data_IF_673610143513
#
_entry.id   IF_673610143513
#
_cell.length_a   1.000
_cell.length_b   1.000
_cell.length_c   1.000
_cell.angle_alpha   90.00
_cell.angle_beta   90.00
_cell.angle_gamma   90.00
#
_symmetry.space_group_name_H-M   'P 1'
#
loop_
_entity.id
_entity.type
_entity.pdbx_description
1 polymer ?
#
# COMPACT_ATOMS: atom_id res chain seq x y z
N UNK A 1 -7.41 8.69 1.80
CA UNK A 1 -6.23 9.54 1.16
C UNK A 1 -6.34 10.69 1.73
N UNK A 2 -6.07 11.95 1.85
CA UNK A 2 -5.79 13.21 1.64
C UNK A 2 -5.92 13.72 0.57
N UNK A 3 -6.81 14.58 0.19
CA UNK A 3 -7.04 15.51 -1.06
C UNK A 3 -7.11 17.11 -0.98
N UNK A 4 -6.37 17.80 -2.00
CA UNK A 4 -5.87 19.38 -1.79
C UNK A 4 -6.34 19.79 -2.85
N UNK A 5 -6.96 20.63 -3.13
CA UNK A 5 -7.35 21.33 -4.38
C UNK A 5 -5.89 22.52 -4.96
N UNK A 6 -5.75 22.31 -6.19
CA UNK A 6 -4.74 22.92 -6.58
C UNK A 6 -5.37 24.40 -7.17
N UNK A 7 -5.12 25.52 -6.46
CA UNK A 7 -5.69 26.29 -6.18
C UNK A 7 -5.58 27.62 -8.39
N UNK A 8 -6.41 27.85 -8.55
CA UNK A 8 -5.92 28.67 -9.51
C UNK A 8 -6.32 27.40 -10.65
N UNK A 9 -6.39 26.12 -10.78
CA UNK A 9 -6.75 25.34 -11.22
C UNK A 9 -8.10 24.40 -11.28
N UNK A 10 -8.96 23.37 -11.71
CA UNK A 10 -9.70 22.02 -11.85
C UNK A 10 -9.40 21.19 -11.37
N UNK A 11 -7.81 21.11 -11.29
CA UNK A 11 -7.13 20.11 -10.53
C UNK A 11 -7.29 19.58 -8.80
N UNK A 12 -6.81 18.56 -8.35
CA UNK A 12 -6.36 18.48 -7.01
C UNK A 12 -5.25 17.36 -7.08
N UNK A 13 -4.80 17.67 -5.71
CA UNK A 13 -3.58 16.22 -5.71
C UNK A 13 -3.73 15.51 -4.76
N UNK A 14 -3.82 14.34 -4.81
CA UNK A 14 -4.07 12.91 -3.76
C UNK A 14 -3.29 12.52 -2.84
N UNK A 15 -3.19 12.34 -2.01
CA UNK A 15 -1.76 11.24 -0.79
C UNK A 15 -1.87 10.69 -0.36
N UNK A 16 -1.42 9.31 -0.23
CA UNK A 16 -1.74 8.77 1.17
C UNK A 16 -0.31 8.21 1.33
N UNK A 17 -0.67 7.73 2.17
CA UNK A 17 0.41 6.49 3.37
C UNK A 17 -0.19 5.32 3.91
N UNK A 18 0.78 4.75 3.47
CA UNK A 18 0.31 2.84 3.86
C UNK A 18 1.92 2.36 4.27
N UNK A 19 1.64 1.30 5.08
CA UNK A 19 2.44 0.16 5.76
C UNK A 19 2.15 -1.04 6.38
N UNK A 20 2.57 -2.07 5.99
CA UNK A 20 2.01 -2.86 6.86
C UNK A 20 3.07 -3.75 7.51
N UNK A 21 3.63 -3.84 8.16
CA UNK A 21 5.01 -4.26 8.94
C UNK A 21 4.62 -6.06 9.48
N UNK A 22 3.79 -6.17 9.30
CA UNK A 22 3.06 -7.33 10.01
C UNK A 22 3.15 -8.70 8.29
N UNK A 23 2.99 -7.99 7.50
CA UNK A 23 2.90 -8.82 6.14
C UNK A 23 4.04 -8.79 5.90
N UNK A 24 5.31 -7.59 5.69
CA UNK A 24 6.54 -7.75 5.36
C UNK A 24 6.96 -8.98 6.55
N UNK A 25 6.97 -8.96 7.63
CA UNK A 25 7.72 -9.78 8.33
C UNK A 25 7.59 -11.68 8.03
N UNK A 26 6.02 -11.42 7.52
CA UNK A 26 5.42 -12.81 7.63
C UNK A 26 6.10 -13.40 6.12
N UNK A 27 6.09 -12.38 5.41
CA UNK A 27 6.65 -13.02 4.04
C UNK A 27 7.03 -11.22 3.07
N UNK A 28 8.67 -10.84 3.27
CA UNK A 28 8.78 -9.71 2.78
C UNK A 28 8.77 -9.41 1.33
N UNK A 29 8.98 -9.95 0.33
CA UNK A 29 8.81 -10.24 -1.00
C UNK A 29 7.11 -9.65 -0.94
N UNK A 30 6.10 -10.35 -0.44
CA UNK A 30 4.75 -10.50 -0.54
C UNK A 30 4.30 -9.09 -0.53
N UNK A 31 4.74 -8.80 1.59
CA UNK A 31 4.64 -7.51 1.97
C UNK A 31 4.70 -6.19 1.19
N UNK A 32 6.06 -6.63 0.75
CA UNK A 32 6.59 -4.80 -0.15
C UNK A 32 5.69 -4.85 -0.99
N UNK A 33 4.98 -6.07 -2.13
CA UNK A 33 4.17 -5.91 -3.26
C UNK A 33 2.36 -5.62 -2.25
N UNK A 34 2.26 -5.64 -1.31
CA UNK A 34 1.08 -5.51 -0.39
C UNK A 34 1.53 -3.69 -0.42
N UNK A 35 2.08 -3.15 0.25
CA UNK A 35 2.38 -1.77 0.71
C UNK A 35 2.25 -0.87 -0.44
N UNK A 36 2.47 -1.20 -1.54
CA UNK A 36 2.52 -0.40 -3.11
C UNK A 36 1.02 -0.81 -3.43
N UNK A 37 0.33 -1.48 -3.37
CA UNK A 37 -0.69 -2.10 -3.79
C UNK A 37 -1.77 -1.29 -3.39
N UNK A 38 -1.53 -1.04 -2.03
CA UNK A 38 -2.51 -0.77 -1.11
C UNK A 38 -2.43 0.68 -0.94
N UNK A 39 -0.98 1.64 -1.10
CA UNK A 39 -1.50 2.72 -1.71
C UNK A 39 -1.72 3.37 -2.86
N UNK A 40 -1.36 2.07 -4.18
CA UNK A 40 -2.49 2.64 -5.26
C UNK A 40 -3.60 2.72 -5.20
N UNK A 41 -4.27 1.55 -4.58
CA UNK A 41 -5.80 1.21 -4.85
C UNK A 41 -6.26 2.43 -3.98
N UNK A 42 -5.60 3.17 -2.85
CA UNK A 42 -5.79 4.27 -1.50
C UNK A 42 -6.14 5.66 -2.58
N UNK A 43 -5.15 5.53 -3.51
CA UNK A 43 -5.53 6.66 -4.78
C UNK A 43 -6.37 6.69 -5.46
N UNK A 44 -6.87 5.50 -5.89
CA UNK A 44 -7.83 5.07 -7.03
C UNK A 44 -9.30 5.69 -6.78
N UNK A 45 -9.38 5.40 -5.08
CA UNK A 45 -10.62 4.71 -4.57
C UNK A 45 -11.16 6.35 -3.76
N UNK A 46 -10.24 7.21 -4.00
CA UNK A 46 -10.75 8.91 -4.43
C UNK A 46 -10.78 9.69 -5.52
N UNK A 47 -11.01 8.87 -6.94
CA UNK A 47 -10.67 8.83 -7.94
C UNK A 47 -9.46 9.58 -8.74
N UNK A 48 -8.07 9.42 -8.12
CA UNK A 48 -6.83 10.21 -8.67
C UNK A 48 -6.43 9.04 -9.10
N UNK A 49 -5.49 9.01 -10.71
CA UNK A 49 -4.76 8.57 -11.13
C UNK A 49 -3.32 8.51 -10.51
N UNK A 50 -3.01 7.70 -9.91
CA UNK A 50 -1.31 7.44 -9.49
C UNK A 50 -0.73 7.70 -10.52
N UNK A 51 0.50 8.86 -9.74
CA UNK A 51 1.31 9.07 -10.50
C UNK A 51 3.06 8.23 -10.03
N UNK A 52 3.57 9.02 -8.87
CA UNK A 52 4.44 8.29 -8.02
C UNK A 52 4.16 7.82 -6.09
N UNK A 53 5.24 7.33 -6.19
CA UNK A 53 6.05 7.40 -4.41
C UNK A 53 6.76 7.68 -4.07
N UNK A 54 7.06 8.08 -2.69
CA UNK A 54 8.38 8.17 -2.05
C UNK A 54 8.36 6.82 -1.26
N UNK A 55 9.46 6.46 -0.46
CA UNK A 55 9.29 5.27 0.46
C UNK A 55 9.99 5.97 1.41
N UNK A 56 9.85 5.24 2.58
CA UNK A 56 10.87 5.53 3.65
C UNK A 56 10.61 4.13 4.54
N UNK A 57 12.02 3.46 4.38
CA UNK A 57 11.90 2.13 4.44
C UNK A 57 12.86 1.78 5.62
N UNK A 58 12.11 1.08 6.70
CA UNK A 58 12.93 0.96 8.51
C UNK A 58 12.96 -0.70 8.50
N UNK A 59 14.31 -0.53 8.72
CA UNK A 59 14.75 -1.90 9.11
C UNK A 59 15.49 -2.37 10.11
N UNK A 60 15.81 -3.25 11.03
CA UNK A 60 16.69 -3.60 11.80
C UNK A 60 18.49 -3.55 11.64
N UNK A 61 19.27 -3.58 12.21
CA UNK A 61 20.60 -3.91 11.97
C UNK A 61 20.73 -5.11 10.97
N UNK A 62 21.29 -4.09 9.67
CA UNK A 62 21.74 -4.86 8.49
C UNK A 62 23.41 -5.73 8.56
N UNK A 63 23.56 -5.91 9.65
CA UNK A 63 24.66 -6.43 10.15
C UNK A 63 24.35 -7.87 10.57
N UNK A 64 22.73 -8.17 10.91
CA UNK A 64 22.12 -9.61 11.12
C UNK A 64 21.85 -9.86 9.60
N UNK A 65 22.41 -11.22 9.14
CA UNK A 65 21.62 -11.63 7.84
C UNK A 65 19.80 -11.88 7.58
N UNK A 66 19.42 -11.92 8.81
CA UNK A 66 17.87 -12.21 8.43
C UNK A 66 17.29 -10.66 8.01
N UNK A 67 17.66 -9.78 8.81
CA UNK A 67 17.46 -8.47 8.79
C UNK A 67 17.63 -7.93 7.16
N UNK A 68 18.98 -8.28 6.81
CA UNK A 68 19.50 -7.68 5.21
C UNK A 68 18.37 -8.46 4.47
N UNK A 69 17.86 -9.91 4.49
CA UNK A 69 17.36 -10.69 3.58
C UNK A 69 15.84 -10.46 3.75
N UNK A 70 15.15 -9.69 4.44
CA UNK A 70 13.66 -9.20 5.09
C UNK A 70 13.84 -7.36 3.98
N UNK A 71 14.86 -6.91 4.68
CA UNK A 71 15.45 -6.07 3.28
C UNK A 71 15.36 -5.78 1.91
N UNK A 72 16.02 -7.10 1.54
CA UNK A 72 16.16 -7.34 0.24
C UNK A 72 15.04 -7.55 -0.79
N UNK A 73 14.47 -8.69 0.18
CA UNK A 73 13.02 -9.05 -0.73
C UNK A 73 11.81 -8.16 -0.57
N UNK A 74 11.99 -7.05 0.15
CA UNK A 74 10.80 -5.90 0.83
C UNK A 74 11.24 -5.21 -0.52
N UNK A 75 12.43 -4.42 -0.52
CA UNK A 75 12.81 -3.61 -1.85
C UNK A 75 12.76 -4.42 -3.13
N UNK A 76 12.59 -5.61 -3.57
CA UNK A 76 11.96 -6.49 -4.27
C UNK A 76 10.53 -6.34 -4.86
N UNK A 77 9.86 -6.76 -3.63
CA UNK A 77 8.46 -6.81 -3.94
C UNK A 77 8.02 -5.33 -4.29
N UNK A 78 8.33 -4.28 -3.52
CA UNK A 78 8.59 -2.99 -4.52
C UNK A 78 8.31 -2.60 -4.98
N UNK A 79 9.55 -3.32 -5.64
CA UNK A 79 10.43 -2.78 -7.26
C UNK A 79 9.23 -3.47 -8.20
N UNK A 80 9.00 -4.30 -8.24
CA UNK A 80 7.88 -5.47 -8.77
C UNK A 80 6.84 -4.74 -8.52
N UNK A 81 5.80 -4.31 -7.89
CA UNK A 81 4.68 -3.49 -7.79
C UNK A 81 4.82 -2.42 -8.84
N UNK A 82 5.72 -1.76 -8.09
CA UNK A 82 5.98 -0.21 -8.79
C UNK A 82 5.98 -0.22 -10.55
N UNK A 83 6.78 -1.14 -10.93
CA UNK A 83 6.79 -1.35 -11.94
C UNK A 83 5.69 -1.42 -12.78
N UNK A 84 5.40 -2.73 -12.23
CA UNK A 84 3.60 -3.45 -12.85
C UNK A 84 2.68 -2.26 -13.26
N UNK A 85 2.78 -1.24 -11.84
CA UNK A 85 1.39 -0.48 -11.62
C UNK A 85 1.91 1.03 -12.17
N UNK A 86 2.72 0.89 -12.70
CA UNK A 86 3.42 2.17 -13.33
C UNK A 86 3.42 3.07 -12.19
N UNK A 87 3.78 3.01 -10.97
CA UNK A 87 4.19 3.48 -9.64
C UNK A 87 5.03 4.13 -9.17
N UNK A 88 6.05 4.89 -10.29
CA UNK A 88 7.90 4.83 -9.70
C UNK A 88 7.90 5.18 -8.40
N UNK A 89 9.02 4.91 -8.13
CA UNK A 89 9.95 5.18 -7.02
C UNK A 89 10.13 6.56 -7.27
N UNK A 90 9.98 7.97 -6.78
CA UNK A 90 10.57 9.25 -7.16
C UNK A 90 11.70 9.48 -5.90
N UNK A 91 11.68 9.04 -4.56
CA UNK A 91 12.17 9.40 -3.83
C UNK A 91 11.92 8.58 -2.40
N UNK A 92 13.05 8.98 -1.79
CA UNK A 92 12.75 8.17 -0.59
C UNK A 92 14.13 7.92 0.46
N UNK A 93 13.98 7.50 1.85
CA UNK A 93 15.16 7.09 2.95
C UNK A 93 15.00 5.59 3.09
N UNK A 94 16.46 5.25 3.45
CA UNK A 94 16.52 3.95 4.30
C UNK A 94 17.23 4.39 5.84
N UNK A 95 16.36 3.86 6.80
CA UNK A 95 16.97 3.52 8.37
C UNK A 95 17.05 2.47 8.56
N UNK A 96 18.39 2.85 9.09
CA UNK A 96 18.63 0.88 9.74
C UNK A 96 18.97 1.11 10.66
N UNK A 97 19.20 0.09 11.86
CA UNK A 97 19.50 -0.12 13.32
C UNK A 97 18.36 0.25 14.14
N UNK A 98 16.84 0.21 13.49
CA UNK A 98 16.00 0.60 14.34
C UNK A 98 16.05 -0.76 15.55
N UNK A 99 16.56 -0.81 16.40
CA UNK A 99 16.48 -1.84 17.40
C UNK A 99 16.59 -1.22 18.59
N UNK A 100 15.52 -2.40 19.76
CA UNK A 100 15.93 -2.12 21.42
C UNK A 100 16.71 -2.70 21.80
N UNK A 101 17.81 -2.86 21.80
CA UNK A 101 19.09 -3.89 22.76
C UNK A 101 19.20 -4.67 21.17
N UNK A 102 18.82 -6.29 21.42
CA UNK A 102 19.21 -7.02 20.35
C UNK A 102 18.22 -7.20 19.32
N UNK A 103 16.58 -6.84 19.72
CA UNK A 103 15.88 -6.79 18.80
C UNK A 103 15.40 -5.78 18.08
N UNK A 104 15.54 -6.13 16.71
CA UNK A 104 15.30 -5.51 15.63
C UNK A 104 13.80 -5.00 15.69
N UNK A 105 13.29 -3.59 15.16
CA UNK A 105 12.06 -3.66 14.29
C UNK A 105 11.62 -5.01 13.30
N UNK A 106 10.43 -4.69 13.50
CA UNK A 106 9.53 -6.03 12.00
C UNK A 106 9.69 -4.78 10.86
N UNK A 107 10.40 -5.44 9.69
CA UNK A 107 10.50 -4.53 8.55
C UNK A 107 9.41 -3.82 8.28
N UNK A 108 9.35 -2.53 8.21
CA UNK A 108 8.59 -1.42 8.08
C UNK A 108 8.96 -0.71 6.66
N UNK A 109 8.39 -0.79 5.53
CA UNK A 109 8.57 -0.07 4.29
C UNK A 109 7.24 0.68 4.99
N UNK A 110 7.31 1.80 4.74
CA UNK A 110 6.53 2.91 4.71
C UNK A 110 6.42 3.42 3.04
N UNK A 111 4.90 3.50 2.28
CA UNK A 111 4.76 4.22 1.31
C UNK A 111 4.08 5.09 0.96
N UNK A 112 4.70 6.28 0.61
CA UNK A 112 3.70 7.38 0.26
C UNK A 112 3.39 7.65 -1.05
N UNK A 113 2.21 7.64 -1.38
CA UNK A 113 1.56 7.72 -2.72
C UNK A 113 1.21 9.32 -3.17
N UNK A 114 0.82 10.06 -4.68
CA UNK A 114 0.84 10.93 -4.91
C UNK A 114 -0.02 10.21 -6.22
N UNK A 115 -1.51 11.12 -6.40
CA UNK A 115 -2.15 10.92 -7.77
C UNK A 115 -2.77 12.13 -8.03
N UNK A 116 -3.18 12.40 -9.32
CA UNK A 116 -3.75 13.42 -9.85
C UNK A 116 -5.28 13.34 -10.32
N UNK A 117 -6.18 14.68 -9.62
CA UNK A 117 -7.25 14.46 -10.09
C UNK A 117 -7.69 15.53 -10.98
N UNK A 118 -8.20 14.97 -12.54
CA UNK A 118 -8.27 16.21 -12.91
C UNK A 118 -9.57 17.24 -13.26
N UNK A 119 -10.26 16.62 -12.42
CA UNK A 119 -11.27 17.27 -12.01
C UNK A 119 -11.77 17.03 -10.66
N UNK A 120 -11.30 18.15 -9.63
CA UNK A 120 -11.57 17.97 -8.03
C UNK A 120 -13.00 17.69 -7.85
N UNK A 121 -14.39 18.12 -9.37
CA UNK A 121 -15.61 18.36 -8.94
C UNK A 121 -15.89 16.94 -8.67
N UNK A 122 -15.14 15.65 -9.52
CA UNK A 122 -15.40 14.18 -9.46
C UNK A 122 -14.94 13.41 -8.53
N UNK A 123 -14.27 14.14 -7.76
CA UNK A 123 -13.19 13.37 -6.29
C UNK A 123 -14.33 12.35 -5.38
N UNK A 124 -14.09 11.39 -5.34
CA UNK A 124 -15.16 10.68 -4.67
C UNK A 124 -14.64 10.49 -2.96
N UNK A 125 -15.72 10.27 -1.98
CA UNK A 125 -15.69 10.65 -0.46
C UNK A 125 -16.51 9.50 -0.10
N UNK A 126 -16.05 8.53 0.98
CA UNK A 126 -16.51 7.67 1.60
C UNK A 126 -17.37 7.77 1.73
N UNK A 127 -18.25 8.98 1.92
CA UNK A 127 -19.92 9.04 2.33
C UNK A 127 -20.77 8.53 1.21
N UNK A 128 -21.56 7.42 1.64
CA UNK A 128 -22.81 7.67 0.92
C UNK A 128 -23.84 8.37 0.94
N UNK A 129 -24.23 8.73 -0.79
CA UNK A 129 -24.30 9.80 -1.19
C UNK A 129 -25.98 10.27 -0.85
N UNK A 130 -26.88 9.53 -1.54
CA UNK A 130 -28.34 9.61 -1.56
C UNK A 130 -28.61 8.22 -1.37
N UNK A 131 -29.90 7.71 -1.17
CA UNK A 131 -30.52 6.90 -0.99
C UNK A 131 -30.75 5.90 -2.00
N UNK A 132 -31.14 4.76 -1.76
CA UNK A 132 -31.31 3.57 -3.50
C UNK A 132 -30.07 3.78 -4.23
N UNK A 133 -28.59 4.34 -4.27
CA UNK A 133 -27.69 4.12 -4.55
C UNK A 133 -27.06 2.60 -4.50
N UNK A 134 -27.04 2.04 -5.68
CA UNK A 134 -26.22 0.67 -5.69
C UNK A 134 -24.73 0.78 -4.88
N UNK A 135 -24.51 -0.01 -4.27
CA UNK A 135 -22.92 -0.75 -3.57
C UNK A 135 -22.45 -1.89 -4.49
N UNK A 136 -21.43 -1.11 -5.13
CA UNK A 136 -21.18 -2.44 -5.99
C UNK A 136 -19.64 -3.16 -5.01
N UNK A 137 -19.30 -4.32 -5.13
CA UNK A 137 -17.86 -5.02 -4.34
C UNK A 137 -17.12 -5.00 -6.10
N UNK A 138 -15.97 -4.48 -5.80
CA UNK A 138 -14.75 -5.11 -7.29
C UNK A 138 -13.75 -5.53 -6.81
N UNK A 139 -14.03 -6.76 -7.66
CA UNK A 139 -12.74 -7.75 -7.44
C UNK A 139 -13.18 -9.09 -6.94
N UNK A 140 -12.37 -9.58 -6.21
CA UNK A 140 -12.55 -11.65 -5.60
C UNK A 140 -12.67 -11.33 -4.61
N UNK A 141 -13.59 -11.80 -3.22
CA UNK A 141 -13.36 -12.10 -2.24
C UNK A 141 -12.95 -13.23 -1.83
N UNK A 142 -11.89 -13.80 -1.57
CA UNK A 142 -10.81 -15.05 -0.65
C UNK A 142 -10.96 -14.83 0.27
N UNK A 143 -11.07 -16.50 0.90
CA UNK A 143 -11.05 -16.82 1.86
C UNK A 143 -9.94 -16.90 3.45
N UNK A 144 -9.14 -15.75 2.64
CA UNK A 144 -7.79 -16.03 3.41
C UNK A 144 -7.98 -14.75 4.56
N UNK A 145 -7.09 -15.56 5.68
CA UNK A 145 -7.55 -14.80 7.19
C UNK A 145 -6.15 -14.59 8.10
N UNK A 146 -5.11 -15.23 7.14
CA UNK A 146 -3.52 -14.87 8.35
C UNK A 146 -3.54 -13.84 7.91
N UNK A 147 -2.66 -13.43 9.08
CA UNK A 147 -2.34 -11.90 9.48
C UNK A 147 -2.91 -10.95 9.33
N UNK A 148 -4.62 -11.61 9.62
CA UNK A 148 -5.68 -10.57 9.83
C UNK A 148 -5.69 -9.73 10.87
N UNK A 149 -6.23 -8.60 11.69
CA UNK A 149 -6.95 -8.25 12.68
C UNK A 149 -7.46 -9.26 13.35
N UNK A 150 -8.45 -10.26 12.93
CA UNK A 150 -9.33 -10.99 13.33
C UNK A 150 -8.38 -11.93 13.76
N UNK A 151 -7.53 -12.57 12.71
CA UNK A 151 -6.89 -13.85 13.13
C UNK A 151 -6.27 -13.65 14.53
N UNK A 152 -5.50 -12.29 14.40
CA UNK A 152 -4.36 -11.84 15.63
C UNK A 152 -5.28 -11.51 17.21
N UNK A 153 -6.29 -10.98 17.05
CA UNK A 153 -7.34 -10.74 18.13
C UNK A 153 -8.27 -11.22 18.43
N UNK A 154 -9.02 -11.97 17.72
CA UNK A 154 -10.43 -13.25 17.95
C UNK A 154 -9.24 -14.84 18.02
N UNK A 155 -8.76 -15.24 17.32
CA UNK A 155 -8.03 -16.38 17.05
C UNK A 155 -6.68 -16.78 17.97
N UNK A 156 -6.23 -15.69 18.64
CA UNK A 156 -4.70 -15.60 18.66
C UNK A 156 -3.70 -16.53 17.84
N UNK A 157 -4.05 -16.33 16.87
CA UNK A 157 -2.94 -16.75 15.56
C UNK A 157 -2.15 -15.30 15.20
N UNK A 158 -1.04 -15.78 14.65
CA UNK A 158 -0.29 -15.03 14.44
C UNK A 158 0.93 -15.65 13.48
N UNK A 159 0.70 -16.38 12.74
CA UNK A 159 1.30 -17.13 11.93
C UNK A 159 0.56 -16.98 10.35
N UNK A 160 1.24 -17.53 9.36
CA UNK A 160 0.74 -17.76 8.22
C UNK A 160 1.29 -16.75 7.17
N UNK A 161 1.06 -16.97 6.02
CA UNK A 161 1.84 -16.16 5.10
C UNK A 161 0.86 -14.50 5.01
N UNK A 162 1.00 -13.29 4.59
CA UNK A 162 0.25 -12.33 4.14
C UNK A 162 -0.82 -12.46 2.80
N UNK A 163 -1.91 -12.00 2.32
CA UNK A 163 -2.22 -12.82 1.29
C UNK A 163 -1.65 -12.25 -0.11
N UNK A 164 -1.88 -13.05 -0.94
CA UNK A 164 -0.75 -13.20 -1.93
C UNK A 164 -1.49 -11.58 -3.13
N UNK A 165 -0.71 -10.91 -3.65
CA UNK A 165 -1.22 -9.69 -4.70
C UNK A 165 -0.87 -10.06 -5.92
N UNK A 166 -2.29 -10.07 -6.69
CA UNK A 166 -2.25 -10.25 -8.05
C UNK A 166 -2.63 -8.83 -8.92
N UNK A 167 -0.93 -8.87 -9.05
CA UNK A 167 -0.90 -7.42 -9.60
C UNK A 167 -1.70 -7.02 -11.20
N UNK A 168 -2.23 -8.06 -11.82
CA UNK A 168 -2.74 -8.19 -12.67
C UNK A 168 -4.36 -7.41 -12.78
N UNK A 169 -4.80 -8.06 -11.74
CA UNK A 169 -6.08 -8.13 -10.97
C UNK A 169 -6.40 -6.98 -10.51
N UNK A 170 -5.11 -6.28 -9.63
CA UNK A 170 -5.01 -4.38 -9.18
C UNK A 170 -5.27 -3.81 -10.10
N UNK A 171 -4.48 -3.70 -11.23
CA UNK A 171 -4.20 -2.46 -12.05
C UNK A 171 -5.61 -2.97 -12.75
N UNK A 172 -6.19 -3.73 -13.36
CA UNK A 172 -7.43 -3.89 -13.95
C UNK A 172 -8.51 -3.41 -13.79
N UNK A 173 -8.89 -3.87 -11.51
CA UNK A 173 -9.58 -2.58 -11.02
C UNK A 173 -9.65 -1.53 -11.12
N UNK A 174 -8.87 -1.05 -10.79
CA UNK A 174 -8.31 0.58 -10.67
C UNK A 174 -8.52 1.10 -11.50
N UNK A 175 -7.93 0.56 -13.48
CA UNK A 175 -8.20 0.93 -14.40
C UNK A 175 -10.08 1.00 -14.97
N UNK A 176 -10.41 0.53 -14.38
CA UNK A 176 -11.72 0.02 -14.27
C UNK A 176 -12.89 1.43 -13.54
N UNK A 177 -12.09 1.40 -12.36
CA UNK A 177 -12.76 2.65 -10.91
C UNK A 177 -12.17 4.18 -11.86
N UNK A 178 -11.54 4.07 -12.60
CA UNK A 178 -11.30 4.89 -12.93
C UNK A 178 -11.37 5.70 -14.28
N UNK A 179 -11.82 5.39 -15.08
CA UNK A 179 -12.54 5.44 -16.38
C UNK A 179 -14.08 4.93 -16.39
#
# INVERSE_FOLDING_TARGET
SGVVRVHGTNKAVAASVDSSAVYCWAHPLTGGKQVVAESWRNLISVGAKPIAITNCLNFGSPEKEDNMGEFVECVQGIGEASKYLNFPVVSGNVSFYNQTKEVGIKPTPSIGGVGLIKDYKKMISIDLKEVDNLVLIIGKTEGHIDQSLFARTILDEKNGPPPEVNLFNEKNNGETILN
#
